data_IF_843033981147
#
_entry.id   IF_843033981147
#
_cell.length_a   1.000
_cell.length_b   1.000
_cell.length_c   1.000
_cell.angle_alpha   90.00
_cell.angle_beta   90.00
_cell.angle_gamma   90.00
#
_symmetry.space_group_name_H-M   'P 1'
#
loop_
_entity.id
_entity.type
_entity.pdbx_description
1 polymer ?
#
# COMPACT_ATOMS: atom_id res chain seq x y z
N UNK A 1 -5.16 3.27 6.56
CA UNK A 1 -4.56 2.19 7.30
C UNK A 1 -5.68 1.48 7.88
N UNK A 2 -5.77 -0.14 8.10
CA UNK A 2 -6.11 -1.09 8.75
C UNK A 2 -7.78 -1.53 7.91
N UNK A 3 -7.37 -1.62 6.58
CA UNK A 3 -8.71 -1.70 5.97
C UNK A 3 -8.36 -3.62 5.49
N UNK A 4 -7.83 -4.33 6.20
CA UNK A 4 -7.48 -5.58 5.94
C UNK A 4 -7.81 -5.84 7.35
N UNK A 5 -8.78 -7.11 7.46
CA UNK A 5 -9.70 -7.62 9.48
C UNK A 5 -7.82 -8.42 9.74
N UNK A 6 -7.60 -8.31 10.81
CA UNK A 6 -6.69 -8.80 11.51
C UNK A 6 -4.74 -8.58 11.50
N UNK A 7 -4.53 -7.11 10.64
CA UNK A 7 -3.58 -7.41 10.12
C UNK A 7 -2.79 -6.31 11.01
N UNK A 8 -3.41 -4.87 11.58
CA UNK A 8 -3.28 -4.09 12.50
C UNK A 8 -2.80 -4.74 14.11
N UNK A 9 -3.64 -6.45 14.03
CA UNK A 9 -3.29 -7.01 15.53
C UNK A 9 -1.58 -7.77 15.24
N UNK A 10 -1.65 -8.01 13.71
CA UNK A 10 -0.47 -9.07 13.52
C UNK A 10 0.53 -8.27 13.53
N UNK A 11 0.50 -7.05 12.98
CA UNK A 11 1.82 -5.50 12.77
C UNK A 11 2.14 -4.94 14.37
N UNK A 12 1.36 -5.23 15.33
CA UNK A 12 1.39 -4.81 16.19
C UNK A 12 1.12 -3.44 16.65
N UNK A 13 0.18 -2.69 15.65
CA UNK A 13 -0.10 -1.35 15.51
C UNK A 13 -1.79 -1.21 16.08
N UNK A 14 -2.00 -2.08 16.43
CA UNK A 14 -3.77 -1.92 16.93
C UNK A 14 -3.69 -1.07 18.10
N UNK A 15 -2.91 -0.67 18.81
CA UNK A 15 -3.11 0.09 19.79
C UNK A 15 -3.02 1.44 19.35
N UNK A 16 -2.48 1.62 18.62
CA UNK A 16 -2.19 3.08 17.69
C UNK A 16 -3.42 4.00 17.29
N UNK A 17 -4.56 3.32 16.72
CA UNK A 17 -5.51 3.58 16.49
C UNK A 17 -6.85 3.98 17.64
N UNK A 18 -6.52 3.48 18.94
CA UNK A 18 -7.46 3.56 20.07
C UNK A 18 -8.44 4.99 19.94
N UNK A 19 -7.69 5.82 19.56
CA UNK A 19 -8.30 7.24 19.52
C UNK A 19 -9.08 7.78 18.85
N UNK A 20 -8.95 6.52 17.21
CA UNK A 20 -9.86 7.08 16.16
C UNK A 20 -11.02 6.34 16.06
N UNK A 21 -12.20 7.49 16.11
CA UNK A 21 -13.40 6.60 16.00
C UNK A 21 -14.02 6.49 14.81
N UNK A 22 -13.60 4.96 14.39
CA UNK A 22 -14.69 4.47 13.37
C UNK A 22 -15.33 3.24 13.49
N UNK A 23 -16.12 3.06 12.46
CA UNK A 23 -17.06 1.55 12.72
C UNK A 23 -16.17 0.51 12.99
N UNK A 24 -16.83 -0.58 13.39
CA UNK A 24 -16.03 -1.86 13.75
C UNK A 24 -15.02 -2.20 12.27
N UNK A 25 -15.59 -2.19 10.89
CA UNK A 25 -14.74 -2.88 10.39
C UNK A 25 -14.59 -1.59 9.20
N UNK A 26 -14.07 -0.03 9.64
CA UNK A 26 -14.10 0.67 8.68
C UNK A 26 -12.24 0.59 8.80
N UNK A 27 -11.56 1.06 7.88
CA UNK A 27 -10.41 1.79 7.91
C UNK A 27 -10.24 2.77 9.11
N UNK A 28 -8.98 2.73 9.31
CA UNK A 28 -8.98 3.66 10.37
C UNK A 28 -8.26 5.09 10.71
N UNK A 29 -7.95 5.42 9.39
CA UNK A 29 -7.16 6.87 8.39
C UNK A 29 -6.59 6.36 7.38
N UNK A 30 -6.52 7.70 6.77
CA UNK A 30 -5.49 8.10 5.74
C UNK A 30 -4.57 8.72 6.01
N UNK A 31 -3.27 8.39 5.31
CA UNK A 31 -1.87 8.94 5.62
C UNK A 31 -1.07 9.66 4.42
N UNK A 32 -0.84 10.40 4.25
CA UNK A 32 0.61 10.69 2.61
C UNK A 32 1.50 9.94 3.10
N UNK A 33 1.44 9.38 1.88
CA UNK A 33 3.59 8.82 1.38
C UNK A 33 4.09 9.76 0.38
N UNK A 34 4.00 10.69 -0.41
CA UNK A 34 4.13 11.23 -1.13
C UNK A 34 3.33 12.55 -1.40
N UNK A 35 3.88 14.10 -1.51
CA UNK A 35 3.18 15.62 -2.04
C UNK A 35 4.28 15.74 -2.70
N UNK A 36 3.36 15.79 -3.92
CA UNK A 36 4.68 16.87 -4.99
C UNK A 36 3.96 18.29 -5.66
N UNK A 37 5.01 18.88 -4.34
CA UNK A 37 4.65 20.34 -3.48
C UNK A 37 6.34 20.20 -2.72
N UNK A 38 6.43 21.80 -2.91
CA UNK A 38 7.96 22.09 -1.87
C UNK A 38 7.36 23.29 -1.25
N UNK A 39 6.83 22.89 0.04
CA UNK A 39 6.36 24.38 0.77
C UNK A 39 7.33 24.04 2.29
N UNK A 40 7.56 25.29 3.19
CA UNK A 40 7.81 25.02 4.48
C UNK A 40 6.76 24.47 5.78
N UNK A 41 5.43 24.38 5.13
CA UNK A 41 4.66 23.63 5.57
C UNK A 41 4.39 22.07 5.24
N UNK A 42 5.27 21.57 4.57
CA UNK A 42 4.58 19.99 4.31
C UNK A 42 6.54 19.54 4.61
N UNK A 43 6.51 18.81 5.91
CA UNK A 43 7.51 17.66 6.26
C UNK A 43 8.17 17.37 4.84
N UNK A 44 9.69 17.78 5.12
CA UNK A 44 10.34 17.52 4.02
C UNK A 44 10.48 15.72 3.57
N UNK A 45 10.20 14.90 3.93
CA UNK A 45 10.39 13.72 4.22
C UNK A 45 8.82 13.00 2.70
N UNK A 46 8.01 13.75 2.98
CA UNK A 46 6.47 13.81 1.86
C UNK A 46 6.95 14.35 0.79
N UNK A 47 7.97 15.41 0.56
CA UNK A 47 8.44 15.52 -0.41
C UNK A 47 9.69 15.15 -1.52
N UNK A 48 10.00 14.16 -1.20
CA UNK A 48 10.97 13.04 -1.45
C UNK A 48 9.77 11.81 -2.09
N UNK A 49 10.13 12.00 -3.59
CA UNK A 49 9.48 10.79 -3.96
C UNK A 49 9.89 9.47 -3.52
N UNK A 50 9.13 8.44 -3.05
CA UNK A 50 9.66 7.23 -2.47
C UNK A 50 9.84 5.86 -3.06
N UNK A 51 8.68 5.91 -4.24
CA UNK A 51 8.50 4.63 -4.86
C UNK A 51 9.57 4.08 -6.06
N UNK A 52 9.79 3.11 -5.86
CA UNK A 52 10.77 2.61 -6.50
C UNK A 52 9.92 0.56 -7.34
N UNK A 53 10.43 0.62 -8.73
CA UNK A 53 10.17 -0.37 -8.91
C UNK A 53 10.96 -2.24 -8.58
N UNK A 54 11.91 -1.73 -8.24
CA UNK A 54 13.59 -2.32 -8.12
C UNK A 54 14.37 -2.66 -7.06
N UNK A 55 13.91 -1.66 -6.02
CA UNK A 55 14.58 -1.36 -4.60
C UNK A 55 13.83 -0.89 -3.56
N UNK A 56 14.31 -1.23 -2.38
CA UNK A 56 14.26 -0.47 -1.47
C UNK A 56 15.47 -0.67 -0.63
N UNK A 57 16.02 1.33 0.26
CA UNK A 57 16.56 1.31 0.48
C UNK A 57 16.37 1.32 1.80
N UNK A 58 17.46 0.52 2.14
CA UNK A 58 16.96 0.02 4.29
C UNK A 58 17.20 1.42 5.11
N UNK A 59 16.65 1.85 6.08
CA UNK A 59 16.64 3.01 6.13
C UNK A 59 17.72 3.39 7.52
N UNK A 60 18.37 4.13 7.49
CA UNK A 60 19.66 4.29 8.19
C UNK A 60 19.21 4.30 9.84
N UNK A 61 19.99 3.74 10.63
CA UNK A 61 19.70 3.61 12.39
C UNK A 61 18.41 3.46 12.84
N UNK A 62 17.16 2.70 11.39
CA UNK A 62 16.15 1.67 12.05
C UNK A 62 16.35 -0.03 11.81
N UNK A 63 15.38 -0.58 12.62
CA UNK A 63 15.73 -2.19 12.21
C UNK A 63 14.27 -2.31 12.14
N UNK A 64 13.80 -3.84 11.91
CA UNK A 64 12.46 -4.13 11.93
C UNK A 64 11.27 -3.60 10.75
N UNK A 65 12.36 -3.57 9.57
CA UNK A 65 11.56 -3.14 8.36
C UNK A 65 10.66 -4.18 7.57
N UNK A 66 9.42 -4.09 7.92
CA UNK A 66 8.27 -5.09 7.29
C UNK A 66 8.08 -4.78 5.88
N UNK A 67 7.56 -6.21 4.64
CA UNK A 67 6.72 -5.83 3.88
C UNK A 67 5.42 -5.85 4.28
N UNK A 68 4.34 -4.63 3.69
CA UNK A 68 3.46 -4.61 3.43
C UNK A 68 2.46 -4.66 2.10
N UNK A 69 2.41 -5.83 2.09
CA UNK A 69 1.87 -6.04 0.65
C UNK A 69 0.77 -5.20 0.40
N UNK A 70 0.60 -5.41 -0.58
CA UNK A 70 -1.08 -3.84 -0.88
C UNK A 70 -1.62 -4.24 -2.24
N UNK A 71 -2.58 -3.79 -2.95
CA UNK A 71 -3.20 -3.45 -3.70
C UNK A 71 -3.22 -2.16 -3.84
N UNK A 72 -2.37 -1.50 -4.63
CA UNK A 72 -2.83 -0.04 -5.25
C UNK A 72 -3.61 0.47 -6.66
N UNK A 73 -4.72 1.08 -6.55
CA UNK A 73 -5.21 2.18 -7.13
C UNK A 73 -4.92 3.14 -7.64
N UNK A 74 -4.33 3.54 -9.26
CA UNK A 74 -4.65 4.88 -9.86
C UNK A 74 -5.99 4.97 -9.81
N UNK A 75 -5.83 6.56 -9.50
CA UNK A 75 -7.15 7.04 -9.43
C UNK A 75 -7.11 8.55 -10.48
N UNK A 76 -8.25 8.83 -11.24
CA UNK A 76 -8.68 10.09 -11.63
C UNK A 76 -9.46 11.18 -9.84
N UNK A 77 -9.01 12.19 -9.88
CA UNK A 77 -9.93 12.99 -8.75
C UNK A 77 -10.24 13.97 -8.97
N UNK A 78 -11.72 14.78 -8.67
CA UNK A 78 -11.90 15.89 -9.10
C UNK A 78 -12.19 16.40 -7.97
N UNK A 79 -12.34 17.98 -7.99
CA UNK A 79 -12.71 18.80 -6.31
C UNK A 79 -14.02 19.70 -7.25
N UNK A 80 -14.60 20.00 -6.13
CA UNK A 80 -15.84 20.97 -5.92
C UNK A 80 -15.39 21.79 -5.31
N UNK A 81 -15.82 23.05 -5.11
CA UNK A 81 -15.55 24.11 -3.79
C UNK A 81 -14.57 23.86 -2.96
N UNK A 82 -13.45 23.41 -3.72
CA UNK A 82 -11.89 22.99 -3.06
C UNK A 82 -11.69 21.76 -2.09
N UNK A 83 -12.99 21.03 -1.90
CA UNK A 83 -12.74 19.78 -1.52
C UNK A 83 -13.13 18.47 -2.92
N UNK A 84 -12.60 17.51 -2.18
CA UNK A 84 -12.44 15.87 -3.57
C UNK A 84 -13.98 15.92 -3.21
N UNK A 85 -14.35 15.77 -4.66
CA UNK A 85 -16.09 15.80 -4.66
C UNK A 85 -16.40 14.11 -5.80
N UNK A 86 -15.37 13.73 -6.38
CA UNK A 86 -15.28 12.28 -6.94
C UNK A 86 -13.65 11.45 -7.02
N UNK A 87 -13.92 10.55 -7.01
CA UNK A 87 -12.00 9.00 -7.18
C UNK A 87 -12.90 8.40 -8.22
N UNK A 88 -11.98 7.91 -8.92
CA UNK A 88 -12.32 7.37 -10.21
C UNK A 88 -11.41 6.66 -10.68
N UNK A 89 -11.16 5.26 -9.79
CA UNK A 89 -9.84 4.69 -10.06
C UNK A 89 -9.93 3.96 -11.48
N UNK A 90 -8.77 4.08 -12.22
CA UNK A 90 -8.68 3.94 -13.70
C UNK A 90 -7.32 2.13 -13.91
N UNK A 91 -6.55 2.36 -12.72
CA UNK A 91 -5.38 0.87 -12.61
C UNK A 91 -5.42 0.71 -11.53
N UNK A 92 -4.72 -0.52 -11.42
CA UNK A 92 -4.38 -0.97 -10.17
C UNK A 92 -3.18 -1.75 -10.25
N UNK A 93 -2.39 -2.31 -9.27
CA UNK A 93 -1.05 -2.52 -9.25
C UNK A 93 -0.61 -3.34 -7.98
N UNK A 94 0.31 -4.11 -7.94
CA UNK A 94 1.08 -4.48 -7.18
C UNK A 94 1.77 -3.43 -5.79
N UNK A 95 1.62 -3.16 -5.07
CA UNK A 95 2.29 -2.18 -4.28
C UNK A 95 3.09 -2.33 -2.91
N UNK A 96 3.93 -2.02 -1.93
CA UNK A 96 4.75 -2.60 -0.94
C UNK A 96 4.55 -1.12 -0.42
N UNK A 97 3.34 -0.84 0.80
CA UNK A 97 3.46 0.20 1.64
C UNK A 97 4.77 -0.33 3.10
N UNK A 98 6.18 -0.68 2.23
CA UNK A 98 7.04 -1.00 3.21
C UNK A 98 7.57 -0.32 4.78
N UNK A 99 7.32 -0.73 5.90
CA UNK A 99 6.80 0.27 7.10
C UNK A 99 8.11 -0.37 7.88
N UNK A 100 8.48 0.63 8.83
CA UNK A 100 9.69 0.51 9.80
C UNK A 100 8.86 0.32 11.12
N UNK A 101 8.70 -0.83 11.78
CA UNK A 101 7.89 -1.19 13.04
C UNK A 101 8.50 -0.29 14.17
N UNK A 102 7.97 0.72 14.85
CA UNK A 102 8.48 1.34 16.07
C UNK A 102 7.64 1.62 16.91
N UNK A 103 7.92 1.48 17.60
CA UNK A 103 6.88 2.24 18.62
C UNK A 103 6.16 3.38 18.83
N UNK A 104 5.39 4.23 19.35
CA UNK A 104 5.02 5.89 19.79
C UNK A 104 4.11 6.29 18.93
N UNK A 105 3.58 7.08 19.56
CA UNK A 105 2.03 7.82 18.92
C UNK A 105 2.57 9.29 18.04
N UNK A 106 3.21 8.83 16.85
CA UNK A 106 3.35 9.14 16.07
C UNK A 106 2.29 9.52 14.52
N UNK A 107 2.77 10.98 13.65
CA UNK A 107 1.81 10.14 12.80
C UNK A 107 2.71 9.28 11.92
N UNK A 108 1.34 8.60 11.00
CA UNK A 108 2.07 7.10 10.62
C UNK A 108 2.51 7.46 9.27
N UNK A 109 2.38 8.53 8.89
CA UNK A 109 3.59 8.80 7.66
C UNK A 109 4.80 8.85 7.89
N UNK A 110 5.73 9.65 9.18
CA UNK A 110 7.00 9.29 9.78
C UNK A 110 7.51 7.64 9.87
N UNK A 111 6.78 6.82 9.66
CA UNK A 111 6.95 5.08 9.45
C UNK A 111 7.29 4.81 8.18
N UNK A 112 6.34 5.59 6.81
CA UNK A 112 6.19 5.42 5.85
C UNK A 112 7.48 5.91 4.57
N UNK A 113 7.53 7.08 5.21
CA UNK A 113 8.47 7.63 3.69
C UNK A 113 9.85 7.85 4.50
N UNK A 114 10.95 7.29 3.75
CA UNK A 114 12.28 7.69 4.85
C UNK A 114 13.24 7.71 3.50
N UNK A 115 12.73 8.37 2.55
CA UNK A 115 13.20 8.78 1.17
C UNK A 115 12.68 8.37 -0.02
N UNK A 116 14.10 8.51 -0.56
CA UNK A 116 13.87 7.73 -1.87
C UNK A 116 14.37 5.82 -2.11
N UNK A 117 12.95 5.40 -2.73
CA UNK A 117 13.32 3.88 -2.48
C UNK A 117 13.09 3.28 -1.28
N UNK A 118 11.91 3.68 -0.03
CA UNK A 118 11.26 3.31 0.60
C UNK A 118 10.30 3.13 0.41
N UNK A 119 9.37 2.88 -0.51
CA UNK A 119 8.12 2.26 -0.99
C UNK A 119 8.13 1.56 -2.34
N UNK A 120 7.36 0.98 -2.75
CA UNK A 120 7.36 -0.08 -3.97
C UNK A 120 5.78 0.24 -4.91
N UNK A 121 6.15 -0.02 -6.20
CA UNK A 121 4.94 0.15 -6.86
C UNK A 121 5.03 -0.04 -8.26
N UNK A 122 4.25 -1.25 -8.54
CA UNK A 122 5.20 -2.37 -10.14
C UNK A 122 4.97 -1.11 -11.29
N UNK A 123 5.58 -1.66 -12.33
CA UNK A 123 5.35 -0.71 -13.52
C UNK A 123 4.35 -1.69 -14.70
N UNK A 124 3.42 -2.82 -13.98
CA UNK A 124 3.05 -3.56 -14.66
C UNK A 124 1.57 -2.96 -14.26
N UNK A 125 0.88 -2.21 -14.51
CA UNK A 125 -0.25 -1.41 -14.54
C UNK A 125 -1.52 -2.42 -15.31
N UNK A 126 -2.47 -2.38 -14.41
CA UNK A 126 -3.43 -3.58 -15.17
C UNK A 126 -4.63 -2.14 -14.30
N UNK A 127 -5.81 -2.07 -16.46
CA UNK A 127 -6.63 -1.35 -16.20
C UNK A 127 -7.84 -1.77 -15.68
N UNK A 128 -8.22 -0.83 -15.17
CA UNK A 128 -9.97 -1.60 -14.40
C UNK A 128 -10.78 -1.04 -15.50
N UNK A 129 -11.62 -2.00 -16.04
CA UNK A 129 -13.11 -2.03 -16.72
C UNK A 129 -14.11 -1.58 -15.65
N UNK A 130 -14.48 -1.92 -14.78
CA UNK A 130 -15.40 -0.65 -13.74
C UNK A 130 -15.02 -1.17 -11.98
N UNK A 131 -14.95 -0.41 -11.09
CA UNK A 131 -14.73 -0.47 -9.75
C UNK A 131 -15.66 -1.08 -9.00
N UNK A 132 -16.79 -2.12 -9.68
CA UNK A 132 -17.73 -2.39 -8.56
C UNK A 132 -18.05 -4.41 -8.89
N UNK A 133 -18.69 -4.76 -8.10
CA UNK A 133 -18.99 -6.47 -8.04
C UNK A 133 -19.00 -6.69 -9.90
N UNK A 134 -18.39 -7.56 -10.39
CA UNK A 134 -18.28 -8.05 -11.51
C UNK A 134 -17.50 -7.62 -12.14
N UNK A 135 -15.98 -6.55 -11.80
CA UNK A 135 -15.33 -6.34 -12.72
C UNK A 135 -13.66 -6.65 -12.59
N UNK A 136 -13.01 -7.09 -13.20
CA UNK A 136 -11.60 -7.19 -13.19
C UNK A 136 -11.09 -7.97 -11.83
N UNK A 137 -11.09 -6.66 -10.99
CA UNK A 137 -10.84 -7.08 -9.56
C UNK A 137 -11.20 -8.33 -9.05
N UNK A 138 -12.73 -8.75 -9.08
CA UNK A 138 -13.26 -9.99 -8.70
C UNK A 138 -12.47 -11.19 -8.67
N UNK A 139 -11.71 -11.19 -10.23
CA UNK A 139 -10.71 -12.27 -10.45
C UNK A 139 -9.38 -12.20 -9.70
N UNK A 140 -9.27 -11.17 -9.02
CA UNK A 140 -7.96 -10.90 -8.32
C UNK A 140 -7.36 -11.69 -7.51
N UNK A 141 -6.21 -12.01 -6.87
CA UNK A 141 -5.54 -12.62 -5.83
C UNK A 141 -4.39 -11.60 -5.77
N UNK A 142 -3.81 -11.57 -4.73
CA UNK A 142 -2.68 -10.57 -4.07
C UNK A 142 -1.91 -11.68 -2.88
N UNK A 143 -0.84 -12.05 -3.31
CA UNK A 143 -0.07 -13.14 -3.00
C UNK A 143 1.57 -12.21 -2.38
N UNK A 144 2.86 -12.47 -1.21
CA UNK A 144 3.46 -12.26 -1.29
C UNK A 144 4.45 -12.72 -0.82
N UNK A 145 6.14 -12.52 -0.99
CA UNK A 145 6.92 -13.75 -0.44
C UNK A 145 8.25 -12.81 -0.11
N UNK A 146 9.11 -13.16 0.52
CA UNK A 146 10.14 -12.88 0.95
C UNK A 146 11.91 -13.89 0.01
N UNK A 147 12.22 -13.54 -0.83
CA UNK A 147 13.30 -14.18 -1.07
C UNK A 147 14.70 -13.98 -0.55
N UNK A 148 15.59 -14.70 0.38
CA UNK A 148 16.22 -14.69 1.21
C UNK A 148 17.55 -15.71 0.72
N UNK A 149 18.88 -15.31 -0.01
CA UNK A 149 19.72 -15.95 -0.46
C UNK A 149 19.17 -16.86 -1.86
N UNK A 150 18.88 -18.26 -1.36
CA UNK A 150 18.21 -18.73 -2.48
C UNK A 150 16.80 -19.51 -2.34
N UNK A 151 16.49 -19.33 -1.06
CA UNK A 151 15.11 -19.73 -0.29
C UNK A 151 14.03 -18.43 -0.75
N UNK A 152 12.68 -19.24 -0.98
CA UNK A 152 11.95 -18.54 -1.22
C UNK A 152 10.40 -18.33 -0.19
N UNK A 153 10.53 -17.53 0.32
CA UNK A 153 9.16 -17.83 1.77
C UNK A 153 7.70 -16.69 1.46
N UNK A 154 6.89 -17.74 1.38
CA UNK A 154 5.45 -16.65 1.65
C UNK A 154 5.55 -16.25 2.83
N UNK A 155 5.49 -14.62 2.18
CA UNK A 155 5.48 -13.60 3.36
C UNK A 155 4.15 -13.26 4.20
N UNK A 156 2.92 -12.75 2.96
CA UNK A 156 1.98 -12.48 3.15
C UNK A 156 0.82 -13.97 2.70
N UNK A 157 -0.35 -13.64 3.80
CA UNK A 157 -1.17 -14.72 2.82
C UNK A 157 -1.76 -14.42 1.45
N UNK A 158 -1.95 -15.80 1.12
CA UNK A 158 -2.50 -15.47 -0.58
C UNK A 158 -4.36 -15.26 -0.41
N UNK A 159 -4.52 -14.00 -0.53
CA UNK A 159 -5.87 -13.71 -0.60
C UNK A 159 -6.39 -13.23 -1.76
N UNK A 160 -7.81 -13.33 -1.80
CA UNK A 160 -8.62 -12.49 -2.73
C UNK A 160 -8.49 -10.40 -2.68
N UNK A 161 -8.39 -9.88 -3.61
CA UNK A 161 -8.20 -8.58 -4.22
C UNK A 161 -9.53 -7.86 -3.29
N UNK A 162 -10.56 -8.36 -3.46
CA UNK A 162 -11.79 -7.98 -2.85
C UNK A 162 -12.49 -8.06 -1.16
N UNK A 163 -10.61 -9.26 -0.64
CA UNK A 163 -10.90 -9.31 0.82
C UNK A 163 -10.71 -8.42 1.75
N UNK A 164 -10.65 -7.22 1.17
CA UNK A 164 -10.41 -5.94 2.03
C UNK A 164 -12.15 -5.53 3.15
N UNK A 165 -11.99 -4.92 3.83
CA UNK A 165 -13.07 -4.74 4.54
C UNK A 165 -14.25 -3.44 3.97
N UNK A 166 -13.40 -2.55 3.62
CA UNK A 166 -13.76 -2.00 2.41
C UNK A 166 -12.96 -1.47 1.26
N UNK A 167 -13.89 -1.88 0.14
CA UNK A 167 -14.11 -2.13 -1.50
C UNK A 167 -14.75 -1.03 -2.04
N UNK A 168 -14.66 -1.26 -3.16
CA UNK A 168 -15.51 -0.85 -4.35
C UNK A 168 -16.35 0.54 -4.14
N UNK A 169 -16.79 0.84 -4.05
CA UNK A 169 -17.78 2.34 -3.74
C UNK A 169 -17.94 2.24 -2.51
N UNK A 170 -17.71 1.06 -1.14
CA UNK A 170 -18.01 1.17 0.39
C UNK A 170 -16.05 2.19 0.86
N UNK A 171 -15.23 1.77 -0.30
CA UNK A 171 -13.73 2.49 0.20
C UNK A 171 -13.51 3.83 -0.86
N UNK A 172 -14.53 4.23 -1.91
CA UNK A 172 -14.43 5.23 -2.30
C UNK A 172 -14.94 5.87 -1.72
N UNK A 173 -16.20 6.55 -1.43
CA UNK A 173 -17.18 6.74 -0.18
C UNK A 173 -16.63 7.27 0.97
N UNK A 174 -15.84 6.31 1.56
CA UNK A 174 -14.70 6.36 3.25
C UNK A 174 -13.53 7.45 2.33
N UNK A 175 -12.94 7.21 1.15
CA UNK A 175 -11.54 7.70 0.83
C UNK A 175 -12.50 9.43 0.67
N UNK A 176 -13.33 9.57 0.32
CA UNK A 176 -14.04 11.12 -0.27
C UNK A 176 -14.19 12.31 0.99
N UNK A 177 -15.31 11.24 2.24
CA UNK A 177 -15.18 11.82 3.70
C UNK A 177 -14.02 11.75 3.95
N UNK A 178 -12.75 10.90 4.58
CA UNK A 178 -11.66 11.11 5.25
C UNK A 178 -10.40 12.13 4.27
N UNK A 179 -10.81 12.34 3.15
CA UNK A 179 -10.06 13.98 2.60
C UNK A 179 -10.09 15.16 2.96
N UNK A 180 -11.40 14.61 3.03
CA UNK A 180 -12.48 16.16 3.61
C UNK A 180 -12.78 16.77 4.50
N UNK A 181 -12.01 15.65 5.75
CA UNK A 181 -12.77 15.84 7.44
C UNK A 181 -11.97 15.47 8.10
N UNK A 182 -10.53 14.73 7.75
CA UNK A 182 -9.76 14.06 8.71
C UNK A 182 -8.64 15.49 9.26
N UNK A 183 -8.50 15.69 10.46
CA UNK A 183 -7.84 16.55 10.94
C UNK A 183 -6.27 16.73 11.35
N UNK A 184 -5.40 17.15 11.56
CA UNK A 184 -4.11 16.93 11.89
C UNK A 184 -4.30 16.76 13.41
N UNK A 185 -4.47 15.66 13.74
CA UNK A 185 -4.91 14.66 15.30
C UNK A 185 -4.22 13.11 15.63
N UNK A 186 -3.23 12.97 15.97
CA UNK A 186 -2.31 11.94 15.69
C UNK A 186 -3.06 11.01 16.49
N UNK A 187 -3.03 9.62 15.40
CA UNK A 187 -2.48 9.32 14.33
C UNK A 187 -2.77 9.67 13.01
N UNK A 188 -4.28 10.55 12.89
CA UNK A 188 -4.56 11.53 11.73
C UNK A 188 -4.31 12.25 11.39
N UNK A 189 -3.91 12.92 9.88
CA UNK A 189 -3.22 13.57 9.13
C UNK A 189 -4.12 14.59 8.00
N UNK A 190 -4.25 15.58 8.25
CA UNK A 190 -5.21 16.53 7.26
C UNK A 190 -4.54 16.56 5.72
N UNK A 191 -5.75 15.25 5.08
CA UNK A 191 -5.35 14.93 3.66
C UNK A 191 -5.60 16.01 2.68
N UNK A 192 -6.80 16.76 3.11
CA UNK A 192 -6.89 17.83 1.99
C UNK A 192 -6.41 19.21 2.22
N UNK A 193 -5.68 19.71 3.11
CA UNK A 193 -4.81 20.25 3.52
C UNK A 193 -3.06 20.07 2.08
N UNK A 194 -2.26 18.91 2.20
CA UNK A 194 -1.93 18.45 1.62
C UNK A 194 -2.40 18.30 0.00
N UNK A 195 -3.67 17.68 -0.30
CA UNK A 195 -4.19 18.33 -1.85
C UNK A 195 -4.19 19.48 -2.06
N UNK A 196 -4.48 20.69 -1.56
CA UNK A 196 -3.99 22.07 -1.39
C UNK A 196 -2.79 22.30 -1.92
N UNK A 197 -2.31 21.97 -1.01
CA UNK A 197 -0.80 22.38 -0.99
C UNK A 197 -0.25 21.54 -2.37
N UNK A 198 -0.45 20.40 -2.61
CA UNK A 198 0.09 19.84 -4.11
C UNK A 198 -0.83 20.65 -5.38
N UNK A 199 -1.30 21.50 -5.18
CA UNK A 199 -2.05 22.35 -6.18
C UNK A 199 -3.22 21.47 -7.05
N UNK A 200 -4.25 20.79 -5.88
CA UNK A 200 -4.99 19.82 -6.24
C UNK A 200 -5.00 18.75 -7.27
N UNK A 201 -4.29 17.85 -7.46
CA UNK A 201 -3.75 16.98 -8.27
C UNK A 201 -4.63 16.73 -8.95
N UNK A 202 -4.80 16.22 -10.39
CA UNK A 202 -5.66 15.23 -11.06
C UNK A 202 -6.06 14.16 -10.75
N UNK A 203 -5.18 13.39 -10.41
CA UNK A 203 -4.74 11.92 -10.44
C UNK A 203 -3.77 11.58 -8.82
N UNK A 204 -4.11 10.57 -8.26
CA UNK A 204 -3.82 10.20 -6.78
C UNK A 204 -3.91 8.68 -7.10
N UNK A 205 -2.61 8.29 -6.31
CA UNK A 205 -2.29 6.47 -6.16
C UNK A 205 -3.02 6.19 -4.69
N UNK A 206 -3.62 5.60 -4.33
CA UNK A 206 -3.96 4.74 -2.97
C UNK A 206 -4.11 3.12 -2.93
N UNK A 207 -2.86 3.35 -1.95
CA UNK A 207 -2.64 1.72 -1.54
C UNK A 207 -4.01 1.82 -0.34
N UNK A 208 -4.75 0.25 -1.05
CA UNK A 208 -6.04 -0.10 -0.18
C UNK A 208 -4.98 0.20 1.28
N UNK A 209 -4.16 -0.96 1.75
CA UNK A 209 -3.65 -1.35 2.87
C UNK A 209 -3.10 -2.74 2.83
N UNK A 210 -2.55 -3.39 3.93
CA UNK A 210 -1.77 -4.35 3.94
C UNK A 210 -2.31 -5.65 3.67
N UNK A 211 -2.15 -6.74 3.58
CA UNK A 211 -2.88 -8.04 3.81
C UNK A 211 -2.52 -8.60 4.62
N UNK A 212 -2.57 -9.60 5.09
CA UNK A 212 -2.02 -10.19 6.90
C UNK A 212 -0.68 -11.18 6.00
N UNK A 213 -0.37 -11.37 7.56
CA UNK A 213 0.84 -11.90 7.08
C UNK A 213 0.83 -13.56 7.38
N UNK A 214 1.53 -14.28 7.05
CA UNK A 214 1.82 -15.70 7.45
C UNK A 214 2.71 -15.65 8.65
N UNK A 215 2.98 -17.04 9.68
CA UNK A 215 3.48 -17.13 10.73
C UNK A 215 5.01 -16.76 10.45
N UNK A 216 5.26 -16.58 8.87
CA UNK A 216 6.95 -16.19 8.69
C UNK A 216 6.66 -14.80 8.74
N UNK A 217 6.25 -14.44 8.22
CA UNK A 217 5.78 -12.80 7.66
C UNK A 217 5.38 -12.07 9.11
N UNK A 218 4.96 -12.70 9.86
CA UNK A 218 5.16 -11.64 11.36
C UNK A 218 6.58 -11.82 12.09
N UNK A 219 6.69 -12.64 11.95
CA UNK A 219 8.91 -13.28 12.63
C UNK A 219 9.92 -12.93 12.09
N UNK A 220 9.53 -11.96 10.71
CA UNK A 220 11.04 -11.73 9.44
C UNK A 220 10.70 -10.51 9.25
N UNK A 221 11.93 -9.89 9.40
CA UNK A 221 11.92 -8.50 8.99
C UNK A 221 13.18 -8.54 8.01
N UNK A 222 13.14 -7.68 6.87
CA UNK A 222 13.83 -7.56 5.82
C UNK A 222 15.41 -7.27 6.39
N UNK A 223 16.37 -7.56 5.47
CA UNK A 223 17.43 -7.51 5.67
C UNK A 223 18.42 -7.17 4.56
N UNK A 224 19.37 -6.06 4.31
CA UNK A 224 19.92 -6.23 3.24
C UNK A 224 20.43 -7.18 2.84
N UNK A 225 20.20 -7.50 1.05
CA UNK A 225 20.13 -8.08 0.40
C UNK A 225 19.13 -9.32 0.14
N UNK A 226 18.05 -9.16 0.92
CA UNK A 226 16.62 -9.97 1.04
C UNK A 226 15.86 -9.41 -0.54
N UNK A 227 14.87 -9.77 -1.32
CA UNK A 227 14.18 -9.22 -1.95
C UNK A 227 12.29 -9.57 -1.75
N UNK A 228 11.73 -8.48 -1.79
CA UNK A 228 10.75 -8.48 -1.31
C UNK A 228 9.58 -8.54 -2.67
N UNK A 229 8.70 -9.59 -2.69
CA UNK A 229 8.24 -9.68 -3.99
C UNK A 229 6.57 -9.61 -3.66
N UNK A 230 5.52 -9.23 -4.18
CA UNK A 230 4.13 -8.73 -4.16
C UNK A 230 4.19 -9.27 -5.70
N UNK A 231 2.83 -9.71 -5.58
CA UNK A 231 2.21 -10.51 -6.75
C UNK A 231 0.22 -9.97 -7.02
N UNK A 232 -0.04 -9.52 -7.83
CA UNK A 232 -1.40 -9.05 -8.08
C UNK A 232 -1.63 -10.08 -9.48
N UNK A 233 -2.54 -11.48 -9.44
CA UNK A 233 -2.84 -12.42 -10.45
C UNK A 233 -4.10 -12.68 -10.62
N UNK A 234 -4.68 -12.77 -11.65
CA UNK A 234 -6.00 -13.31 -12.06
C UNK A 234 -5.53 -14.96 -11.85
N UNK A 235 -6.80 -15.44 -10.50
CA UNK A 235 -6.98 -16.59 -10.11
C UNK A 235 -7.59 -17.79 -11.16
N UNK A 236 -8.71 -17.35 -12.25
CA UNK A 236 -9.34 -17.70 -13.66
C UNK A 236 -7.88 -18.60 -14.50
N UNK A 237 -7.02 -17.48 -14.16
CA UNK A 237 -5.72 -18.36 -14.91
C UNK A 237 -4.37 -19.01 -14.30
N UNK A 238 -3.85 -18.39 -13.29
CA UNK A 238 -2.73 -19.09 -12.72
C UNK A 238 -3.61 -19.37 -11.00
N UNK A 239 -2.89 -20.66 -10.79
CA UNK A 239 -2.67 -20.83 -8.87
C UNK A 239 -1.38 -20.06 -8.61
N UNK A 240 -1.18 -20.52 -6.83
CA UNK A 240 -0.14 -19.97 -6.13
C UNK A 240 1.37 -20.92 -6.61
N UNK A 241 0.86 -22.10 -6.94
CA UNK A 241 2.22 -22.93 -7.32
C UNK A 241 2.28 -22.89 -8.54
N UNK A 242 2.25 -22.39 -9.61
CA UNK A 242 2.20 -21.74 -10.92
C UNK A 242 2.86 -19.89 -10.76
N UNK A 243 2.55 -19.12 -9.99
CA UNK A 243 2.76 -18.10 -9.28
C UNK A 243 4.44 -18.49 -8.90
N UNK A 244 4.61 -19.06 -7.35
CA UNK A 244 5.71 -19.49 -7.35
C UNK A 244 6.60 -20.08 -8.24
N UNK A 245 6.21 -21.03 -9.34
CA UNK A 245 7.43 -21.26 -10.29
C UNK A 245 8.01 -19.78 -11.39
N UNK A 246 6.86 -18.52 -11.24
CA UNK A 246 7.20 -17.55 -12.09
C UNK A 246 8.20 -17.26 -11.41
N UNK A 247 8.07 -16.72 -10.01
CA UNK A 247 9.12 -16.31 -9.73
C UNK A 247 10.19 -16.86 -9.30
N UNK A 248 10.38 -18.33 -8.87
CA UNK A 248 11.97 -18.95 -9.02
C UNK A 248 12.56 -18.63 -10.18
N UNK A 249 11.98 -18.90 -11.97
CA UNK A 249 12.36 -18.81 -12.65
C UNK A 249 12.44 -17.39 -13.44
N UNK A 250 12.18 -16.57 -12.49
CA UNK A 250 12.16 -14.95 -12.74
C UNK A 250 11.54 -14.33 -14.07
N UNK A 251 10.02 -15.51 -14.61
CA UNK A 251 9.56 -14.64 -15.76
C UNK A 251 8.01 -14.14 -15.44
N UNK A 252 8.14 -12.94 -15.28
CA UNK A 252 7.15 -11.94 -15.18
C UNK A 252 6.51 -11.32 -16.64
N UNK A 253 6.43 -11.82 -17.76
CA UNK A 253 6.18 -11.96 -19.01
C UNK A 253 4.77 -10.90 -19.16
N UNK A 254 3.98 -11.84 -18.21
CA UNK A 254 2.47 -11.65 -18.61
C UNK A 254 1.74 -10.51 -18.27
N UNK A 255 1.51 -9.83 -19.35
CA UNK A 255 0.68 -8.98 -19.02
C UNK A 255 -0.21 -8.66 -17.91
N UNK A 256 -1.11 -9.72 -17.93
CA UNK A 256 -2.29 -9.64 -16.72
C UNK A 256 -1.84 -9.64 -15.45
N UNK A 257 -0.67 -10.26 -15.31
CA UNK A 257 0.05 -9.82 -13.97
C UNK A 257 0.40 -8.82 -13.67
N UNK A 258 0.30 -8.09 -12.08
CA UNK A 258 1.31 -6.95 -12.10
C UNK A 258 2.17 -7.30 -10.49
N UNK A 259 3.72 -7.02 -10.93
CA UNK A 259 4.36 -7.84 -9.84
C UNK A 259 5.63 -6.81 -9.57
N UNK A 260 5.60 -6.77 -8.70
CA UNK A 260 6.75 -6.28 -7.31
C UNK A 260 7.59 -6.46 -6.98
N UNK A 261 9.18 -6.80 -7.75
CA UNK A 261 9.91 -7.79 -6.97
C UNK A 261 11.46 -5.96 -7.08
N UNK A 262 11.67 -6.15 -5.31
CA UNK A 262 12.40 -5.29 -4.97
C UNK A 262 13.57 -5.98 -4.23
N UNK A 263 14.80 -5.06 -4.57
CA UNK A 263 16.05 -5.90 -3.59
C UNK A 263 16.23 -4.84 -2.24
N UNK A 264 16.19 -5.46 -1.55
CA UNK A 264 17.03 -4.44 -0.31
C UNK A 264 18.22 -4.55 -0.30
N UNK A 265 18.48 -3.32 -0.87
CA UNK A 265 20.03 -1.96 -0.50
C UNK A 265 20.09 -1.76 0.91
N UNK A 266 21.56 -1.61 1.23
CA UNK A 266 22.27 -0.52 2.15
C UNK A 266 22.16 0.91 1.57
#
# INVERSE_FOLDING_TARGET
AGNFTGHLEQAGEAKNFLSVKSNKNAPKTIFPTYIPSKSDEIPVFLEEFPFSSEKIVFPKNEQNLQIEPECAIICKIEYKNENVYSISPLYFAASNDCSIRKEGNVFISTKKNWGKNSKGFSNQLIKIDRFEPGGILDNYRIASFLQRDKELFEYGEDCDVTGYSYFYKTLIDWCIEKFNTQTNSVPEENILFYLKKANFPNHIMISIGATRYTDFGIKNYLRSGDSSIVVLYPQSKYNKDEIIKMIKNNDFSKSDISVLKQKVIL
#
